data_IF_151844594032
#
_entry.id   IF_151844594032
#
_cell.length_a   1.000
_cell.length_b   1.000
_cell.length_c   1.000
_cell.angle_alpha   90.00
_cell.angle_beta   90.00
_cell.angle_gamma   90.00
#
_symmetry.space_group_name_H-M   'P 1'
#
loop_
_entity.id
_entity.type
_entity.pdbx_description
1 polymer ?
#
# COMPACT_ATOMS: atom_id res chain seq x y z
N UNK A 1 -14.92 -3.55 3.17
CA UNK A 1 -14.31 -3.47 4.63
C UNK A 1 -13.89 -4.26 5.49
N UNK A 2 -12.95 -4.60 6.25
CA UNK A 2 -12.91 -6.09 7.05
C UNK A 2 -13.26 -5.55 8.25
N UNK A 3 -13.49 -5.63 9.36
CA UNK A 3 -14.09 -5.35 10.53
C UNK A 3 -13.37 -6.49 11.63
N UNK A 4 -12.92 -5.63 12.32
CA UNK A 4 -11.92 -6.29 13.55
C UNK A 4 -12.90 -6.89 14.57
N UNK A 5 -12.47 -7.61 15.08
CA UNK A 5 -13.37 -8.50 16.29
C UNK A 5 -12.20 -8.94 16.89
N UNK A 6 -12.49 -9.15 19.05
CA UNK A 6 -11.65 -9.78 19.53
C UNK A 6 -12.36 -10.60 19.53
N UNK A 7 -10.94 -12.31 19.40
CA UNK A 7 -11.42 -13.40 19.81
C UNK A 7 -11.57 -13.70 21.64
N UNK A 8 -12.97 -14.90 21.28
CA UNK A 8 -12.56 -15.48 22.70
C UNK A 8 -11.67 -16.99 22.88
N UNK A 9 -11.36 -16.86 24.02
CA UNK A 9 -10.61 -18.48 24.28
C UNK A 9 -9.20 -17.99 23.70
N UNK A 10 -8.68 -19.19 22.96
CA UNK A 10 -7.39 -19.50 22.49
C UNK A 10 -7.47 -19.24 21.24
N UNK A 11 -6.25 -18.35 20.76
CA UNK A 11 -5.78 -18.04 19.43
C UNK A 11 -5.75 -19.57 18.69
N UNK A 12 -5.83 -19.41 17.33
CA UNK A 12 -5.51 -20.78 16.37
C UNK A 12 -3.72 -21.28 16.69
N UNK A 13 -4.20 -22.44 16.78
CA UNK A 13 -2.52 -22.81 17.04
C UNK A 13 -1.72 -23.38 16.03
N UNK A 14 -0.51 -22.68 15.79
CA UNK A 14 0.43 -22.58 14.55
C UNK A 14 0.68 -23.72 14.02
N UNK A 15 0.44 -25.30 15.18
CA UNK A 15 0.97 -26.31 15.07
C UNK A 15 -0.37 -27.16 13.49
N UNK A 16 -2.00 -26.25 14.32
CA UNK A 16 -3.30 -26.99 13.14
C UNK A 16 -3.23 -26.12 12.06
N UNK A 17 -2.12 -25.85 11.67
CA UNK A 17 -1.90 -25.08 10.12
C UNK A 17 -0.57 -25.43 9.03
N UNK A 18 -0.99 -24.80 8.10
CA UNK A 18 0.86 -24.62 7.22
C UNK A 18 1.13 -23.62 7.62
N UNK A 19 2.58 -23.17 7.60
CA UNK A 19 3.01 -21.46 7.71
C UNK A 19 3.58 -21.50 6.07
N UNK A 20 2.91 -20.32 6.03
CA UNK A 20 2.65 -20.37 4.16
C UNK A 20 3.66 -19.09 3.75
N UNK A 21 4.05 -18.06 4.59
CA UNK A 21 4.73 -16.98 4.53
C UNK A 21 5.56 -16.54 5.93
N UNK A 22 6.80 -15.81 6.01
CA UNK A 22 7.77 -15.35 6.61
C UNK A 22 7.86 -13.80 6.79
N UNK A 23 7.49 -13.14 7.52
CA UNK A 23 7.63 -11.69 6.69
C UNK A 23 8.71 -11.22 8.13
N UNK A 24 9.78 -10.13 7.53
CA UNK A 24 10.70 -9.57 8.04
C UNK A 24 11.20 -8.18 8.02
N UNK A 25 11.55 -7.91 8.80
CA UNK A 25 12.07 -6.28 8.82
C UNK A 25 13.26 -5.79 8.25
N UNK A 26 14.05 -4.92 7.93
CA UNK A 26 15.41 -4.67 7.29
C UNK A 26 16.40 -5.16 8.16
N UNK A 27 16.22 -5.21 9.52
CA UNK A 27 17.18 -6.15 10.22
C UNK A 27 16.81 -7.66 10.31
N UNK A 28 16.56 -8.50 9.53
CA UNK A 28 15.96 -9.83 9.20
C UNK A 28 15.04 -10.12 10.39
N UNK A 29 14.62 -9.49 11.66
CA UNK A 29 13.57 -10.14 12.30
C UNK A 29 12.52 -10.29 12.00
N UNK A 30 11.57 -11.55 12.38
CA UNK A 30 10.62 -12.11 11.83
C UNK A 30 9.62 -11.13 12.29
N UNK A 31 8.47 -10.19 11.85
CA UNK A 31 7.72 -9.17 12.03
C UNK A 31 6.18 -10.13 12.01
N UNK A 32 6.11 -10.64 11.29
CA UNK A 32 4.80 -11.64 11.03
C UNK A 32 5.17 -13.10 10.40
N UNK A 33 4.04 -13.78 10.61
CA UNK A 33 3.83 -15.36 9.80
C UNK A 33 2.95 -15.41 9.41
N UNK A 34 2.58 -16.15 8.32
CA UNK A 34 1.13 -16.68 8.13
C UNK A 34 1.16 -17.79 7.42
N UNK A 35 -0.05 -17.88 8.24
CA UNK A 35 -0.65 -19.78 8.32
C UNK A 35 -1.87 -20.07 7.69
N UNK A 36 -1.73 -21.07 7.05
CA UNK A 36 -3.27 -21.60 6.42
C UNK A 36 -3.75 -23.15 7.11
N UNK A 37 -5.10 -23.34 7.55
CA UNK A 37 -5.38 -24.51 8.03
C UNK A 37 -6.58 -24.88 6.87
N UNK A 38 -7.39 -25.54 7.09
CA UNK A 38 -8.48 -26.38 6.78
C UNK A 38 -9.36 -25.55 6.75
N UNK A 39 -9.57 -24.67 7.42
CA UNK A 39 -11.28 -23.31 7.29
C UNK A 39 -10.99 -21.83 7.78
N UNK A 40 -9.29 -21.62 7.92
CA UNK A 40 -9.10 -20.73 8.66
C UNK A 40 -8.16 -20.05 7.90
N UNK A 41 -7.44 -18.96 7.70
CA UNK A 41 -6.06 -18.32 7.71
C UNK A 41 -5.81 -17.65 8.50
N UNK A 42 -4.60 -17.38 9.54
CA UNK A 42 -3.98 -16.52 10.02
C UNK A 42 -2.67 -15.65 9.88
N UNK A 43 -2.73 -14.44 10.90
CA UNK A 43 -1.22 -14.07 10.53
C UNK A 43 -0.78 -13.87 12.35
N UNK A 44 0.28 -14.29 12.64
CA UNK A 44 0.63 -14.19 13.95
C UNK A 44 2.11 -13.33 13.92
N UNK A 45 1.77 -12.35 14.77
CA UNK A 45 2.80 -11.05 14.93
C UNK A 45 3.28 -11.12 16.40
N UNK A 46 4.41 -11.41 16.55
CA UNK A 46 5.55 -11.73 17.41
C UNK A 46 5.39 -10.68 18.52
N UNK A 47 4.54 -10.59 19.81
CA UNK A 47 4.60 -9.43 20.76
C UNK A 47 4.03 -8.78 20.43
N UNK A 48 2.93 -8.89 19.30
CA UNK A 48 1.68 -8.28 19.26
C UNK A 48 0.29 -9.14 19.15
N UNK A 49 0.09 -10.39 18.88
CA UNK A 49 -0.62 -11.09 19.14
C UNK A 49 -1.21 -11.98 17.48
N UNK A 50 -2.32 -11.94 17.87
CA UNK A 50 -2.58 -13.29 16.34
C UNK A 50 -3.76 -12.87 15.36
N UNK A 51 -4.10 -12.73 13.71
CA UNK A 51 -5.11 -12.24 14.28
C UNK A 51 -5.68 -13.63 12.77
N UNK A 52 -6.75 -13.69 13.32
CA UNK A 52 -7.34 -15.47 12.15
C UNK A 52 -8.54 -14.87 11.56
N UNK A 53 -9.24 -15.03 10.01
CA UNK A 53 -9.81 -14.81 9.32
C UNK A 53 -9.98 -15.82 8.37
N UNK A 54 -11.34 -15.69 7.14
CA UNK A 54 -11.84 -16.54 6.87
C UNK A 54 -11.67 -16.40 5.44
N UNK A 55 -11.79 -16.51 4.32
CA UNK A 55 -11.51 -15.97 2.93
C UNK A 55 -12.55 -15.16 2.94
N UNK A 56 -13.77 -16.01 2.90
CA UNK A 56 -15.07 -15.41 2.51
C UNK A 56 -15.61 -14.41 3.55
N UNK A 57 -15.29 -14.37 4.68
CA UNK A 57 -15.85 -12.93 5.73
C UNK A 57 -14.94 -12.19 5.57
N UNK A 58 -15.84 -10.74 6.15
CA UNK A 58 -14.90 -10.08 6.25
C UNK A 58 -14.50 -9.41 7.89
N UNK A 59 -15.00 -10.72 8.54
CA UNK A 59 -14.69 -10.81 9.98
C UNK A 59 -13.41 -11.24 10.40
N UNK A 60 -11.87 -10.12 10.94
CA UNK A 60 -10.76 -10.62 11.48
C UNK A 60 -10.78 -10.60 13.01
N UNK A 61 -10.82 -11.92 13.43
CA UNK A 61 -10.57 -12.60 14.95
C UNK A 61 -8.99 -11.71 15.46
N UNK A 62 -8.93 -11.00 16.43
CA UNK A 62 -7.79 -10.69 16.89
C UNK A 62 -7.52 -11.60 18.70
N UNK A 63 -6.42 -11.78 18.90
CA UNK A 63 -5.66 -12.37 20.62
C UNK A 63 -4.76 -11.27 20.34
N UNK A 64 -4.84 -10.50 21.47
CA UNK A 64 -3.85 -9.60 21.78
C UNK A 64 -2.86 -10.10 22.47
N UNK A 65 -1.55 -10.23 21.91
CA UNK A 65 -0.67 -11.02 23.40
C UNK A 65 -0.60 -10.33 24.65
N UNK A 66 0.09 -10.91 25.53
CA UNK A 66 0.07 -10.78 26.98
C UNK A 66 0.77 -9.07 27.26
N UNK A 67 0.03 -7.99 27.95
CA UNK A 67 0.82 -6.48 27.73
C UNK A 67 0.19 -5.87 26.21
N UNK A 68 -0.48 -6.62 25.17
CA UNK A 68 -0.63 -5.43 24.31
C UNK A 68 -2.42 -4.92 24.71
N UNK A 69 -2.28 -3.79 24.35
CA UNK A 69 -4.10 -3.14 24.23
C UNK A 69 -5.18 -3.44 22.83
N UNK A 70 -6.17 -3.46 23.06
CA UNK A 70 -7.13 -3.45 22.07
C UNK A 70 -6.94 -2.21 21.12
N UNK A 71 -6.46 -1.24 21.16
CA UNK A 71 -6.58 -0.11 20.75
C UNK A 71 -4.92 -0.44 19.83
N UNK A 72 -4.09 -1.14 20.70
CA UNK A 72 -2.64 -1.17 19.64
C UNK A 72 -2.76 -2.14 18.97
N UNK A 73 -3.86 -2.96 19.26
CA UNK A 73 -3.68 -4.29 17.92
C UNK A 73 -4.95 -3.08 16.94
N UNK A 74 -5.67 -2.68 17.29
CA UNK A 74 -6.32 -1.84 15.76
C UNK A 74 -5.93 -0.93 15.27
N UNK A 75 -4.96 -0.31 16.11
CA UNK A 75 -3.63 0.57 15.20
C UNK A 75 -2.81 -0.28 14.38
N UNK A 76 -2.24 -1.70 14.47
CA UNK A 76 -1.77 -2.41 13.96
C UNK A 76 -2.35 -2.70 13.01
N UNK A 77 -3.68 -3.59 13.10
CA UNK A 77 -4.37 -3.72 12.08
C UNK A 77 -4.55 -2.77 11.35
N UNK A 78 -5.07 -1.47 11.09
CA UNK A 78 -5.66 -0.55 10.60
C UNK A 78 -4.07 -0.19 9.27
N UNK A 79 -3.14 0.15 10.42
CA UNK A 79 -1.77 0.67 9.40
C UNK A 79 -1.19 -0.17 8.21
N UNK A 80 -1.14 -1.67 8.65
CA UNK A 80 -0.22 -2.34 7.94
C UNK A 80 -0.88 -3.82 7.81
N UNK A 81 -1.87 -4.50 8.55
CA UNK A 81 -2.36 -5.64 8.32
C UNK A 81 -3.42 -6.18 7.72
N UNK A 82 -3.94 -4.61 7.31
CA UNK A 82 -5.27 -4.79 6.25
C UNK A 82 -4.99 -5.15 4.36
N UNK A 83 -3.93 -4.62 4.01
CA UNK A 83 -3.31 -5.28 2.73
C UNK A 83 -3.26 -6.76 2.30
N UNK A 84 -2.43 -7.26 3.25
CA UNK A 84 -2.01 -8.78 3.28
C UNK A 84 -2.92 -9.87 3.90
N UNK A 85 -3.94 -9.23 4.48
CA UNK A 85 -5.09 -10.35 5.08
C UNK A 85 -5.77 -10.21 3.43
N UNK A 86 -6.32 -9.20 3.02
CA UNK A 86 -7.10 -8.70 1.84
C UNK A 86 -6.56 -9.07 0.57
N UNK A 87 -5.52 -9.32 0.62
CA UNK A 87 -4.37 -10.38 -0.29
C UNK A 87 -4.52 -11.69 -0.03
N UNK A 88 -4.87 -12.42 0.76
CA UNK A 88 -5.21 -13.78 1.21
C UNK A 88 -6.34 -14.23 1.18
N UNK A 89 -7.46 -13.07 0.98
CA UNK A 89 -9.09 -13.10 0.48
C UNK A 89 -9.32 -13.36 -1.10
N UNK A 90 -7.81 -13.00 -1.79
CA UNK A 90 -7.91 -12.72 -3.59
C UNK A 90 -8.00 -11.67 -4.07
N UNK A 91 -7.63 -10.46 -3.41
CA UNK A 91 -7.55 -9.26 -3.76
C UNK A 91 -5.70 -9.04 -3.96
N UNK A 92 -5.37 -8.51 -4.74
CA UNK A 92 -4.10 -8.06 -4.86
C UNK A 92 -3.86 -6.46 -4.05
N UNK A 93 -2.62 -7.04 -3.59
CA UNK A 93 -1.91 -4.90 -2.97
C UNK A 93 -0.45 -5.26 -3.57
N UNK A 94 -0.15 -4.20 -3.15
CA UNK A 94 0.96 -3.69 -4.08
C UNK A 94 1.99 -2.76 -2.46
N UNK A 95 3.32 -3.06 -2.23
CA UNK A 95 3.67 -1.95 -1.61
C UNK A 95 3.54 -0.64 -1.76
N UNK A 96 2.67 0.43 -1.79
CA UNK A 96 2.76 1.75 -2.47
C UNK A 96 1.92 2.46 -1.53
N UNK A 97 2.48 3.81 -1.39
CA UNK A 97 1.43 4.93 -1.77
C UNK A 97 0.81 4.91 -2.87
N UNK A 98 -0.38 5.82 -2.91
CA UNK A 98 -1.48 6.66 -3.39
C UNK A 98 -1.81 7.61 -3.40
N UNK A 99 -1.99 8.54 -4.61
CA UNK A 99 -3.32 9.49 -4.40
C UNK A 99 -4.43 9.23 -5.57
N UNK A 100 -5.28 9.92 -5.53
CA UNK A 100 -6.73 10.11 -5.93
C UNK A 100 -6.62 11.52 -6.34
N UNK A 101 -7.10 11.85 -7.89
CA UNK A 101 -8.38 12.51 -8.14
C UNK A 101 -9.50 12.40 -8.23
N UNK A 102 -10.69 13.48 -9.32
CA UNK A 102 -11.90 12.60 -9.06
C UNK A 102 -11.82 11.43 -10.32
N UNK A 103 -10.74 11.13 -11.40
CA UNK A 103 -11.54 10.21 -12.45
C UNK A 103 -10.19 9.10 -12.11
N UNK A 104 -9.51 9.21 -10.97
CA UNK A 104 -8.52 7.81 -11.11
C UNK A 104 -7.42 8.11 -10.05
N UNK A 105 -6.92 7.13 -10.02
CA UNK A 105 -5.59 7.12 -8.92
C UNK A 105 -4.27 6.92 -9.63
N UNK A 106 -3.20 7.28 -9.00
CA UNK A 106 -1.89 7.14 -9.17
C UNK A 106 -0.96 6.62 -8.46
N UNK A 107 -0.30 5.40 -8.87
CA UNK A 107 0.08 4.70 -7.40
C UNK A 107 2.15 4.94 -7.04
N UNK A 108 2.41 4.60 -6.45
CA UNK A 108 3.89 4.83 -6.04
C UNK A 108 4.35 3.66 -5.33
N UNK A 109 5.28 2.93 -6.41
CA UNK A 109 5.78 1.50 -6.05
C UNK A 109 7.51 2.22 -5.46
N UNK A 110 8.08 1.16 -4.93
CA UNK A 110 9.47 1.94 -4.78
C UNK A 110 9.66 0.85 -3.45
N UNK A 111 11.53 0.79 -3.61
CA UNK A 111 11.78 -0.06 -2.49
C UNK A 111 11.78 0.50 -1.05
N UNK A 112 11.70 0.07 0.25
CA UNK A 112 11.81 1.07 1.19
C UNK A 112 12.87 2.40 1.57
N UNK A 113 12.47 3.54 1.60
CA UNK A 113 12.98 4.62 1.40
C UNK A 113 13.47 5.47 0.22
N UNK A 114 12.57 4.72 -0.64
CA UNK A 114 12.61 5.36 -2.09
C UNK A 114 12.10 6.63 -2.02
N UNK A 115 11.49 7.08 -1.31
CA UNK A 115 10.34 8.25 -0.80
C UNK A 115 8.43 8.38 -1.65
N UNK A 116 7.98 6.83 -1.55
CA UNK A 116 7.09 6.82 -1.63
C UNK A 116 6.01 7.88 -0.89
N UNK A 117 6.14 7.25 0.50
CA UNK A 117 4.82 8.11 1.46
C UNK A 117 5.63 9.96 1.66
N UNK A 118 6.63 10.05 1.63
CA UNK A 118 6.94 11.87 0.85
C UNK A 118 6.35 12.29 -0.10
N UNK A 119 6.36 11.68 -0.93
CA UNK A 119 6.06 11.82 -2.73
C UNK A 119 4.08 11.99 -2.46
N UNK A 120 3.67 11.26 -1.68
CA UNK A 120 1.79 11.31 -1.83
C UNK A 120 1.94 12.20 -0.88
N UNK A 121 2.32 12.22 0.40
CA UNK A 121 2.13 13.67 1.19
C UNK A 121 2.25 15.42 0.64
N UNK A 122 3.41 14.95 -0.14
CA UNK A 122 3.43 16.31 -0.45
C UNK A 122 2.99 16.83 -2.03
N UNK A 123 1.78 15.63 -2.91
CA UNK A 123 0.72 15.51 -3.86
C UNK A 123 0.14 15.93 -2.97
N UNK A 124 -0.56 15.38 -1.79
CA UNK A 124 -1.37 15.80 -1.04
C UNK A 124 -1.77 17.08 -0.26
N UNK A 125 -0.40 17.63 -0.13
CA UNK A 125 -0.67 19.19 0.11
C UNK A 125 -1.10 19.83 -1.35
N UNK A 126 -0.56 19.71 -2.36
CA UNK A 126 -0.68 20.16 -3.57
C UNK A 126 -2.04 19.94 -4.46
N UNK A 127 -3.07 19.18 -3.49
CA UNK A 127 -4.57 19.22 -3.60
C UNK A 127 -5.02 17.92 -4.04
N UNK A 128 -4.32 16.83 -3.78
CA UNK A 128 -4.72 15.47 -4.19
C UNK A 128 -4.84 14.47 -2.72
N UNK A 129 -5.87 13.94 -3.09
CA UNK A 129 -6.53 12.84 -2.20
C UNK A 129 -5.32 12.00 -1.98
N UNK A 130 -4.77 11.82 -0.38
CA UNK A 130 -3.88 10.54 -0.57
C UNK A 130 -4.82 9.35 0.19
N UNK A 131 -4.69 8.00 -0.77
CA UNK A 131 -5.39 6.88 -0.60
C UNK A 131 -5.14 5.69 0.07
N UNK A 132 -3.83 5.87 0.16
CA UNK A 132 -2.77 4.93 0.46
C UNK A 132 -1.49 4.85 1.15
N UNK A 133 -0.87 4.63 1.91
CA UNK A 133 0.56 4.50 2.50
C UNK A 133 0.66 3.10 2.60
N UNK A 134 1.97 2.72 2.54
CA UNK A 134 2.10 1.55 2.30
C UNK A 134 2.12 0.30 2.25
N UNK A 135 0.48 0.22 1.93
CA UNK A 135 -0.38 -0.58 0.87
C UNK A 135 -1.34 -0.11 0.42
N UNK A 136 -1.29 -0.52 -0.72
CA UNK A 136 -2.30 0.14 -2.06
C UNK A 136 -3.09 -1.16 -2.23
N UNK A 137 -4.37 -1.48 -2.23
CA UNK A 137 -5.32 -2.74 -2.84
C UNK A 137 -5.71 -2.67 -3.89
N UNK A 138 -5.75 -3.28 -4.41
CA UNK A 138 -6.44 -3.31 -5.91
C UNK A 138 -7.27 -4.64 -6.15
N UNK A 139 -8.51 -4.51 -7.24
CA UNK A 139 -9.11 -5.65 -7.91
C UNK A 139 -9.14 -5.27 -9.18
N UNK A 140 -8.81 -6.71 -9.66
CA UNK A 140 -8.99 -6.62 -10.83
C UNK A 140 -10.26 -7.07 -11.48
N UNK A 141 -11.06 -6.38 -12.47
CA UNK A 141 -12.67 -7.03 -12.74
C UNK A 141 -12.64 -6.45 -14.42
N UNK A 142 -13.85 -7.13 -15.04
CA UNK A 142 -13.61 -7.64 -16.07
C UNK A 142 -13.20 -5.66 -16.71
N UNK A 143 -14.17 -4.58 -15.86
CA UNK A 143 -14.22 -3.48 -16.33
C UNK A 143 -12.63 -2.54 -16.27
N UNK A 144 -12.08 -2.96 -15.86
CA UNK A 144 -10.53 -2.60 -15.09
C UNK A 144 -9.95 -3.11 -14.56
N UNK A 145 -9.06 -2.35 -13.71
CA UNK A 145 -8.24 -2.48 -12.54
C UNK A 145 -8.47 -1.40 -11.30
N UNK A 146 -8.91 -1.59 -10.47
CA UNK A 146 -9.60 -0.29 -9.64
C UNK A 146 -9.23 -0.64 -8.14
N UNK A 147 -7.92 0.51 -7.42
CA UNK A 147 -7.64 0.89 -6.36
C UNK A 147 -8.85 1.00 -5.35
N UNK A 148 -8.90 0.28 -3.79
CA UNK A 148 -9.22 0.60 -3.26
C UNK A 148 -8.99 1.36 -1.85
N UNK A 149 -9.78 2.61 -1.59
CA UNK A 149 -8.69 3.01 0.06
C UNK A 149 -9.59 2.57 1.06
N UNK A 150 -8.33 2.20 1.76
CA UNK A 150 -8.22 1.56 3.11
C UNK A 150 -8.22 2.49 4.12
N UNK A 151 -8.84 2.17 5.68
CA UNK A 151 -8.44 3.18 7.03
C UNK A 151 -6.46 2.94 6.52
N UNK A 152 -5.60 4.35 6.58
CA UNK A 152 -4.49 4.09 6.74
C UNK A 152 -3.72 5.44 7.80
N UNK A 153 -2.62 5.49 8.09
CA UNK A 153 -2.18 6.53 8.56
C UNK A 153 -0.77 6.85 7.80
N UNK A 154 -0.61 8.04 7.33
CA UNK A 154 0.81 8.30 6.41
C UNK A 154 1.82 8.34 7.74
N UNK A 155 2.69 7.88 7.06
CA UNK A 155 3.75 7.32 7.78
C UNK A 155 5.40 8.35 7.08
N UNK A 156 5.28 9.42 7.62
CA UNK A 156 6.60 9.76 7.71
C UNK A 156 8.03 9.98 8.36
N UNK A 157 9.34 9.69 7.49
CA UNK A 157 10.60 9.59 8.35
C UNK A 157 10.91 10.58 8.92
N UNK A 158 11.45 10.50 10.11
CA UNK A 158 11.70 12.33 10.51
C UNK A 158 12.48 13.08 9.79
N UNK A 159 13.29 12.68 8.68
CA UNK A 159 13.67 13.87 8.31
C UNK A 159 12.52 14.61 6.87
N UNK A 160 11.59 13.96 6.30
CA UNK A 160 10.37 14.23 5.56
C UNK A 160 9.28 14.91 6.62
N UNK A 161 8.98 13.77 8.15
CA UNK A 161 8.28 15.05 8.91
C UNK A 161 8.86 16.06 9.37
N UNK A 162 10.23 16.48 9.89
CA UNK A 162 10.89 17.82 9.97
C UNK A 162 10.90 18.80 8.94
N UNK A 163 10.92 18.26 7.17
CA UNK A 163 10.58 19.01 6.37
C UNK A 163 9.33 19.64 6.26
N UNK A 164 7.87 19.02 6.52
CA UNK A 164 6.60 19.22 6.58
C UNK A 164 6.17 19.90 7.82
N UNK A 165 6.95 19.70 8.63
CA UNK A 165 6.19 20.47 10.36
C UNK A 165 5.38 19.36 11.02
N UNK A 166 5.35 18.24 9.81
CA UNK A 166 4.68 17.01 10.65
C UNK A 166 4.80 16.19 11.58
N UNK A 167 4.04 15.77 12.48
CA UNK A 167 4.91 14.37 13.62
C UNK A 167 5.11 13.18 12.80
N UNK A 168 6.17 12.72 12.88
CA UNK A 168 5.97 11.04 12.31
C UNK A 168 5.05 10.39 12.36
N UNK A 169 4.27 10.38 12.74
CA UNK A 169 2.95 9.53 13.43
C UNK A 169 2.17 10.42 13.11
N UNK A 170 1.18 10.50 11.85
CA UNK A 170 -0.27 11.29 11.37
C UNK A 170 -1.47 10.32 11.99
N UNK A 171 -2.39 11.59 12.41
CA UNK A 171 -3.92 10.58 12.07
C UNK A 171 -3.92 9.62 11.69
N UNK A 172 -5.10 8.54 11.66
CA UNK A 172 -5.73 7.47 10.65
C UNK A 172 -6.59 8.53 10.05
N UNK A 173 -6.31 8.85 8.60
CA UNK A 173 -7.39 8.86 7.49
C UNK A 173 -8.42 7.70 7.47
N UNK A 174 -9.87 7.88 7.41
CA UNK A 174 -10.60 7.27 7.68
C UNK A 174 -10.49 6.46 5.89
N UNK A 175 -10.93 5.37 5.95
CA UNK A 175 -11.28 5.19 4.24
C UNK A 175 -12.76 5.94 3.66
N UNK A 176 -12.42 5.73 2.63
CA UNK A 176 -13.96 6.91 2.20
C UNK A 176 -13.76 6.78 0.29
N UNK A 177 -14.77 7.10 -0.04
CA UNK A 177 -15.27 6.67 -1.16
C UNK A 177 -15.07 5.57 -2.38
N UNK A 178 -15.81 5.34 -3.21
CA UNK A 178 -16.22 4.53 -4.31
C UNK A 178 -14.70 4.04 -4.76
N UNK A 179 -14.94 2.61 -5.15
CA UNK A 179 -13.53 2.77 -5.91
C UNK A 179 -13.16 3.47 -7.06
N UNK A 180 -11.78 3.51 -6.87
CA UNK A 180 -11.08 4.43 -8.35
C UNK A 180 -10.46 3.37 -9.72
N UNK A 181 -10.53 3.66 -10.99
CA UNK A 181 -9.52 3.48 -12.24
C UNK A 181 -8.50 3.80 -11.12
N UNK A 182 -7.24 2.12 -11.57
CA UNK A 182 -6.13 2.48 -10.96
C UNK A 182 -5.74 2.92 -12.56
N UNK A 183 -4.99 4.48 -12.82
CA UNK A 183 -4.85 4.99 -14.10
C UNK A 183 -3.38 4.84 -14.59
N UNK A 184 -2.46 4.99 -13.63
CA UNK A 184 -0.78 4.59 -13.59
C UNK A 184 -0.22 4.29 -12.44
N UNK A 185 0.98 3.35 -12.58
CA UNK A 185 2.22 2.94 -11.77
C UNK A 185 3.50 4.01 -11.79
N UNK A 186 3.93 4.38 -10.86
CA UNK A 186 4.98 4.77 -11.22
C UNK A 186 6.02 3.76 -9.91
N UNK A 187 7.00 3.70 -10.46
CA UNK A 187 8.66 2.90 -9.59
C UNK A 187 8.90 3.39 -9.89
N UNK A 188 9.27 3.71 -8.07
CA UNK A 188 10.50 5.26 -7.74
C UNK A 188 11.97 4.92 -7.70
N UNK A 189 12.37 5.63 -8.13
CA UNK A 189 13.97 5.66 -8.32
C UNK A 189 14.92 6.90 -8.14
N UNK A 190 15.86 6.93 -6.66
CA UNK A 190 16.76 7.85 -6.58
C UNK A 190 17.55 7.92 -7.10
N UNK A 191 17.94 9.38 -7.46
CA UNK A 191 19.51 9.21 -8.85
C UNK A 191 20.14 10.82 -8.18
N UNK A 192 21.11 10.47 -7.47
CA UNK A 192 22.08 11.80 -6.53
C UNK A 192 22.56 12.42 -7.98
N UNK A 193 22.45 11.72 -8.43
CA UNK A 193 23.56 12.35 -9.81
C UNK A 193 23.25 12.96 -11.01
N UNK A 194 21.37 12.67 -10.73
CA UNK A 194 20.29 13.39 -12.18
C UNK A 194 20.93 14.98 -11.92
N UNK A 195 20.79 15.29 -12.85
CA UNK A 195 21.06 17.13 -12.90
C UNK A 195 19.83 17.58 -12.64
N UNK A 196 18.98 16.84 -13.47
CA UNK A 196 17.25 17.71 -13.49
C UNK A 196 16.25 16.82 -12.36
N UNK A 197 15.72 17.67 -11.76
CA UNK A 197 14.50 17.31 -11.01
C UNK A 197 13.98 15.98 -10.87
N UNK A 198 14.00 15.95 -12.13
CA UNK A 198 12.57 14.31 -12.02
C UNK A 198 13.42 13.88 -13.77
N UNK A 199 12.67 12.71 -13.63
CA UNK A 199 12.46 11.94 -15.38
C UNK A 199 11.39 10.54 -14.89
N UNK A 200 10.90 10.80 -16.09
CA UNK A 200 9.81 9.70 -16.26
C UNK A 200 10.06 9.06 -17.65
N UNK A 201 10.25 7.85 -17.52
CA UNK A 201 10.20 7.05 -19.03
C UNK A 201 9.16 6.13 -18.66
N UNK A 202 8.84 5.52 -19.59
CA UNK A 202 7.79 4.49 -19.58
C UNK A 202 8.25 2.95 -19.46
N UNK A 203 8.07 1.77 -18.66
CA UNK A 203 8.46 0.95 -18.78
C UNK A 203 8.59 0.19 -19.47
N UNK A 204 9.67 -0.55 -19.93
CA UNK A 204 9.06 -1.96 -21.32
C UNK A 204 8.16 -2.84 -20.86
N UNK A 205 7.17 -3.21 -21.67
CA UNK A 205 6.27 -4.27 -21.61
C UNK A 205 6.42 -5.10 -21.06
N UNK A 206 7.92 -5.77 -21.31
CA UNK A 206 8.02 -7.10 -21.33
C UNK A 206 8.89 -7.49 -19.51
N UNK A 207 9.43 -5.32 -18.75
CA UNK A 207 9.64 -6.03 -17.61
C UNK A 207 8.85 -5.36 -16.64
N UNK A 208 7.69 -4.96 -16.76
CA UNK A 208 6.61 -4.23 -16.56
C UNK A 208 5.97 -5.49 -15.38
N UNK A 209 5.85 -6.21 -15.66
CA UNK A 209 5.24 -7.62 -15.26
C UNK A 209 6.28 -8.10 -13.50
N UNK A 210 7.59 -7.90 -13.76
CA UNK A 210 8.56 -7.81 -12.94
C UNK A 210 9.06 -7.29 -11.86
N UNK A 211 8.49 -5.80 -12.73
CA UNK A 211 8.32 -4.59 -11.68
C UNK A 211 7.28 -4.43 -10.58
N UNK A 212 6.06 -5.04 -11.29
CA UNK A 212 5.27 -4.82 -9.74
C UNK A 212 5.41 -6.08 -9.12
N UNK A 213 5.57 -6.99 -9.21
CA UNK A 213 5.98 -8.76 -8.36
C UNK A 213 7.02 -8.02 -7.29
N UNK A 214 7.59 -7.54 -7.82
CA UNK A 214 8.53 -6.94 -6.88
C UNK A 214 8.43 -6.07 -5.19
N UNK A 215 6.91 -5.67 -5.69
CA UNK A 215 6.45 -4.39 -4.95
C UNK A 215 5.18 -5.26 -4.21
N UNK A 216 5.06 -6.36 -5.01
CA UNK A 216 3.62 -7.45 -4.25
C UNK A 216 3.38 -7.94 -3.56
N UNK A 217 2.88 -7.61 -2.51
CA UNK A 217 2.29 -8.87 -1.38
C UNK A 217 1.63 -9.82 -1.74
N UNK A 218 2.18 -10.96 -0.91
CA UNK A 218 1.70 -12.42 -1.41
C UNK A 218 1.70 -13.08 0.02
N UNK A 219 0.49 -13.61 0.08
CA UNK A 219 0.25 -14.43 1.86
C UNK A 219 0.76 -15.63 1.37
N UNK A 220 0.03 -16.37 0.24
CA UNK A 220 0.35 -17.62 0.47
C UNK A 220 0.70 -18.32 -1.14
N UNK A 221 1.99 -18.10 -1.78
CA UNK A 221 2.58 -18.28 -2.96
C UNK A 221 2.57 -19.74 -3.50
N UNK A 222 2.48 -20.50 -2.27
CA UNK A 222 2.47 -22.10 -2.46
C UNK A 222 1.19 -22.97 -3.19
N UNK A 223 -0.14 -22.56 -2.71
CA UNK A 223 -0.69 -22.93 -3.40
C UNK A 223 -1.27 -22.61 -5.02
N UNK A 224 -1.27 -23.69 -5.78
CA UNK A 224 -1.55 -23.43 -7.63
C UNK A 224 -2.35 -22.78 -7.87
N UNK A 225 -3.47 -22.78 -7.52
CA UNK A 225 -5.00 -21.84 -7.48
C UNK A 225 -4.58 -19.92 -6.80
N UNK A 226 -3.98 -20.23 -5.68
CA UNK A 226 -3.64 -18.53 -5.36
C UNK A 226 -3.04 -17.92 -6.00
N UNK A 227 -1.30 -18.66 -6.08
CA UNK A 227 -0.53 -18.48 -7.51
C UNK A 227 -0.84 -18.36 -9.01
N UNK A 228 -1.51 -19.11 -9.26
CA UNK A 228 -2.14 -19.00 -10.69
C UNK A 228 -3.08 -17.08 -10.92
N UNK A 229 -3.81 -17.17 -9.91
CA UNK A 229 -4.57 -16.11 -9.90
C UNK A 229 -3.95 -14.65 -9.23
N UNK A 230 -2.64 -14.57 -8.33
CA UNK A 230 -1.77 -13.66 -8.41
C UNK A 230 -1.00 -13.65 -9.38
N UNK A 231 -0.67 -14.23 -10.47
CA UNK A 231 0.01 -14.11 -11.97
C UNK A 231 -1.20 -13.67 -12.67
N UNK A 232 -2.23 -14.63 -13.05
CA UNK A 232 -2.87 -13.32 -13.58
C UNK A 232 -3.35 -12.13 -13.53
N UNK A 233 -3.87 -12.09 -12.21
CA UNK A 233 -4.18 -10.76 -12.15
C UNK A 233 -2.90 -9.47 -11.93
N UNK A 234 -1.90 -10.07 -11.85
CA UNK A 234 -0.68 -9.34 -12.16
C UNK A 234 -0.27 -9.11 -13.71
N UNK A 235 -0.50 -9.89 -14.41
CA UNK A 235 -0.65 -9.81 -16.12
C UNK A 235 -1.45 -8.92 -16.17
N UNK A 236 -2.96 -8.87 -16.01
CA UNK A 236 -3.51 -8.40 -16.08
C UNK A 236 -3.04 -6.51 -15.64
N UNK A 237 -2.59 -6.51 -14.23
CA UNK A 237 -2.00 -4.84 -14.39
C UNK A 237 -1.51 -4.68 -15.03
N UNK A 238 0.10 -5.62 -15.41
CA UNK A 238 0.25 -5.11 -16.25
C UNK A 238 0.66 -4.50 -17.64
N UNK A 239 -0.54 -5.39 -18.32
CA UNK A 239 -1.17 -5.26 -20.04
C UNK A 239 -2.02 -4.09 -19.96
N UNK A 240 -2.62 -3.22 -18.74
CA UNK A 240 -3.76 -2.79 -18.77
C UNK A 240 -3.33 -1.07 -17.81
N UNK A 241 -2.96 -1.51 -17.48
CA UNK A 241 -1.98 -0.03 -16.32
C UNK A 241 -1.04 0.41 -16.85
N UNK A 242 -0.74 1.44 -17.22
CA UNK A 242 0.94 2.23 -17.70
C UNK A 242 1.68 2.41 -16.49
N UNK A 243 2.82 1.58 -16.51
CA UNK A 243 4.06 1.56 -15.58
C UNK A 243 5.06 2.72 -16.25
N UNK A 244 5.22 3.65 -14.89
CA UNK A 244 6.44 4.25 -15.41
C UNK A 244 7.84 4.25 -14.25
N UNK A 245 9.10 4.55 -14.86
CA UNK A 245 9.78 4.85 -14.05
C UNK A 245 9.89 5.97 -13.85
N UNK A 246 9.83 6.71 -12.58
CA UNK A 246 10.26 7.81 -12.03
C UNK A 246 11.84 8.23 -11.25
N UNK A 247 12.64 8.48 -11.98
CA UNK A 247 13.85 9.00 -11.45
C UNK A 247 14.22 9.91 -10.45
N UNK A 248 14.37 10.81 -9.26
CA UNK A 248 14.51 11.95 -9.44
C UNK A 248 15.44 11.93 -8.09
N UNK A 249 16.10 13.83 -8.16
CA UNK A 249 16.71 13.61 -6.91
C UNK A 249 16.47 13.75 -5.35
N UNK A 250 16.87 13.08 -4.80
CA UNK A 250 16.39 12.74 -3.23
C UNK A 250 16.97 13.90 -2.31
N UNK A 251 16.35 15.20 -2.83
CA UNK A 251 16.65 16.28 -2.22
C UNK A 251 15.03 16.87 -1.90
N UNK A 252 14.85 17.18 -0.78
CA UNK A 252 13.31 18.24 -0.56
C UNK A 252 13.54 19.55 -1.29
N UNK A 253 14.70 20.44 -1.36
CA UNK A 253 14.42 21.46 -1.96
C UNK A 253 14.36 21.52 -3.20
N UNK A 254 14.37 19.89 -3.95
CA UNK A 254 13.92 19.43 -5.51
C UNK A 254 12.55 19.71 -5.30
N UNK A 255 11.96 19.18 -4.32
CA UNK A 255 10.61 18.30 -4.12
C UNK A 255 9.69 18.52 -4.91
N UNK A 256 9.56 20.03 -4.23
CA UNK A 256 8.42 20.88 -5.50
C UNK A 256 8.35 20.88 -6.96
N UNK A 257 9.84 20.70 -7.52
CA UNK A 257 10.11 20.17 -8.74
C UNK A 257 9.41 19.22 -9.26
N UNK A 258 9.43 17.88 -8.75
CA UNK A 258 9.20 16.56 -8.66
C UNK A 258 7.76 16.74 -8.55
N UNK A 259 6.98 17.08 -7.18
CA UNK A 259 5.68 17.26 -7.09
C UNK A 259 4.68 17.99 -8.46
N UNK A 260 5.36 18.80 -8.85
CA UNK A 260 4.75 19.52 -10.22
C UNK A 260 5.06 18.56 -11.98
N UNK A 261 6.29 18.08 -12.18
CA UNK A 261 6.29 17.07 -13.04
C UNK A 261 5.25 16.26 -12.79
N UNK A 262 5.59 15.30 -11.56
CA UNK A 262 3.73 14.13 -11.68
C UNK A 262 2.56 15.02 -11.72
N UNK A 263 2.50 15.97 -10.91
CA UNK A 263 1.40 16.55 -11.05
C UNK A 263 0.78 16.91 -12.71
N UNK A 264 1.65 17.60 -13.67
CA UNK A 264 1.36 17.80 -14.92
C UNK A 264 1.28 16.26 -15.65
N UNK A 265 1.92 15.50 -15.33
CA UNK A 265 1.85 13.76 -16.43
C UNK A 265 0.80 13.61 -15.76
N UNK A 266 0.45 13.28 -14.54
CA UNK A 266 -0.44 12.72 -14.14
C UNK A 266 -1.99 13.22 -14.54
N UNK A 267 -1.74 14.33 -15.16
CA UNK A 267 -3.24 15.38 -15.51
C UNK A 267 -3.89 14.92 -16.94
N UNK A 268 -2.32 14.74 -17.89
CA UNK A 268 -2.65 14.22 -18.71
C UNK A 268 -3.33 12.47 -19.05
N UNK A 269 -3.42 11.88 -18.02
CA UNK A 269 -3.99 10.44 -17.94
C UNK A 269 -5.24 10.45 -16.75
N UNK A 270 -6.10 11.70 -16.79
CA UNK A 270 -6.91 12.15 -16.01
C UNK A 270 -7.05 11.77 -14.65
N UNK A 271 -5.82 11.79 -13.85
CA UNK A 271 -5.33 12.14 -12.47
C UNK A 271 -5.09 13.52 -12.16
N UNK A 272 -6.04 14.61 -12.18
CA UNK A 272 -6.02 15.86 -12.20
C UNK A 272 -6.11 16.11 -10.42
N UNK A 273 -5.30 17.26 -9.85
CA UNK A 273 -5.64 17.68 -8.49
C UNK A 273 -6.99 18.41 -8.56
N UNK A 274 -7.83 18.23 -7.57
CA UNK A 274 -8.87 19.07 -7.67
C UNK A 274 -8.64 20.65 -7.08
N UNK A 275 -9.19 21.77 -8.25
CA UNK A 275 -8.98 23.09 -7.59
C UNK A 275 -8.75 23.29 -6.32
N UNK A 276 -7.16 23.87 -5.71
CA UNK A 276 -7.14 24.09 -4.44
C UNK A 276 -8.77 25.02 -3.41
N UNK A 277 -8.92 24.08 -2.48
CA UNK A 277 -9.87 25.50 -2.31
C UNK A 277 -8.91 26.45 -1.09
N UNK A 278 -9.75 27.49 -1.90
CA UNK A 278 -8.86 28.38 -1.93
C UNK A 278 -9.05 28.84 0.05
N UNK A 279 -8.59 29.14 0.89
CA UNK A 279 -8.51 29.47 2.11
C UNK A 279 -9.34 30.89 2.22
N UNK A 280 -10.75 30.46 3.03
CA UNK A 280 -11.32 31.57 3.48
C UNK A 280 -10.22 32.80 4.47
N UNK A 281 -9.82 33.51 3.37
CA UNK A 281 -9.45 35.19 3.78
C UNK A 281 -10.29 35.46 5.45
N UNK A 282 -9.95 35.35 6.41
CA UNK A 282 -10.77 36.21 7.78
C UNK A 282 -11.27 37.07 7.45
#
# INVERSE_FOLDING_TARGET
>A
MLNLTFGEGRPPDPSSGREVNTWRDEGGRVCARGFVGARRRWIECPGLGVFSFDACSTIVHAWPAPGMTRAGIADRFTRTLQPAILQAMGWQALHASAIAAEDGVAAFCGVSGAGKSTLAFALGRAGYRQIADDGLVVRVGRDGVFAHSLPFAPRLREAAGNHFGEPALSAVNPAGGAPLPLKMIFVLRQDARRPDASGMERVDPTAVFGALVTHAHCFDPATSQDARRFVEDYMTIAATVPVFSLSYHPSFTRLADVVDAVSAFASTAGVAAATPFAPAVP
#
